data_IF_944444791711
#
_entry.id   IF_944444791711
#
_cell.length_a   1.000
_cell.length_b   1.000
_cell.length_c   1.000
_cell.angle_alpha   90.00
_cell.angle_beta   90.00
_cell.angle_gamma   90.00
#
_symmetry.space_group_name_H-M   'P 1'
#
loop_
_entity.id
_entity.type
_entity.pdbx_description
1 polymer ?
#
# COMPACT_ATOMS: atom_id res chain seq x y z
N UNK A 1 3.69 -8.55 17.90
CA UNK A 1 2.39 -8.47 18.41
C UNK A 1 1.70 -7.54 18.03
N UNK A 2 0.09 -7.98 17.74
CA UNK A 2 -0.34 -7.37 16.93
C UNK A 2 -0.85 -6.13 17.80
N UNK A 3 -0.56 -5.03 17.68
CA UNK A 3 -1.45 -4.23 18.47
C UNK A 3 -3.30 -3.89 17.85
N UNK A 4 -3.86 -4.87 18.78
CA UNK A 4 -5.05 -4.63 18.67
C UNK A 4 -5.71 -3.02 18.41
N UNK A 5 -6.46 -3.04 17.56
CA UNK A 5 -7.21 -1.49 17.42
C UNK A 5 -7.40 -1.60 19.08
N UNK A 6 -7.23 -0.47 19.97
CA UNK A 6 -8.27 -0.49 20.88
C UNK A 6 -9.26 0.03 21.06
N UNK A 7 -10.12 -1.02 21.30
CA UNK A 7 -11.55 -1.35 21.46
C UNK A 7 -12.32 -1.55 19.95
N UNK A 8 -11.99 -1.97 18.81
CA UNK A 8 -12.36 -1.97 17.98
C UNK A 8 -12.77 -3.86 17.93
N UNK A 9 -13.84 -4.12 17.51
CA UNK A 9 -14.90 -5.51 17.62
C UNK A 9 -14.31 -6.04 16.23
N UNK A 10 -13.84 -7.32 15.94
CA UNK A 10 -13.17 -8.46 14.79
C UNK A 10 -14.54 -7.66 14.01
N UNK A 11 -16.18 -7.80 13.78
CA UNK A 11 -17.25 -7.83 13.45
C UNK A 11 -17.05 -6.39 12.94
N UNK A 12 -16.57 -5.39 13.66
CA UNK A 12 -16.48 -3.62 13.07
C UNK A 12 -15.27 -3.74 11.94
N UNK A 13 -14.14 -4.24 12.64
CA UNK A 13 -13.40 -4.30 11.79
C UNK A 13 -13.71 -5.31 10.19
N UNK A 14 -14.16 -6.52 10.01
CA UNK A 14 -14.78 -6.82 9.00
C UNK A 14 -15.62 -5.92 8.15
N UNK A 15 -16.70 -5.48 8.79
CA UNK A 15 -17.67 -4.46 8.19
C UNK A 15 -16.86 -3.14 7.52
N UNK A 16 -16.14 -2.49 7.92
CA UNK A 16 -15.32 -1.76 7.63
C UNK A 16 -14.89 -1.62 6.46
N UNK A 17 -13.79 -3.06 6.73
CA UNK A 17 -13.22 -3.87 4.98
C UNK A 17 -14.19 -3.50 3.95
N UNK A 18 -15.05 -4.64 4.17
CA UNK A 18 -16.64 -4.53 3.20
C UNK A 18 -17.06 -3.02 2.98
N UNK A 19 -17.53 -1.99 4.20
CA UNK A 19 -17.32 -0.71 2.67
C UNK A 19 -16.64 -0.19 2.71
N UNK A 20 -15.21 -0.36 2.52
CA UNK A 20 -13.97 -0.31 1.63
C UNK A 20 -14.20 -0.23 0.28
N UNK A 21 -14.09 -1.95 0.39
CA UNK A 21 -14.48 -2.70 -0.67
C UNK A 21 -15.87 -2.53 -1.76
N UNK A 22 -16.39 -2.56 -1.18
CA UNK A 22 -17.15 -2.33 -1.85
C UNK A 22 -18.10 -0.61 -2.24
N UNK A 23 -17.36 0.50 -1.51
CA UNK A 23 -17.83 1.52 -1.55
C UNK A 23 -16.66 2.64 -2.04
N UNK A 24 -15.75 2.33 -1.66
CA UNK A 24 -14.71 2.77 -1.50
C UNK A 24 -14.01 2.51 -2.84
N UNK A 25 -13.33 1.52 -3.10
CA UNK A 25 -13.13 1.46 -4.83
C UNK A 25 -13.58 0.48 -5.27
N UNK A 26 -15.45 0.57 -5.22
CA UNK A 26 -16.35 -0.44 -6.08
C UNK A 26 -16.10 -1.39 -6.26
N UNK A 27 -15.39 -2.31 -6.00
CA UNK A 27 -14.26 -3.94 -6.69
C UNK A 27 -15.89 -4.18 -7.34
N UNK A 28 -15.06 -4.47 -9.00
CA UNK A 28 -15.51 -5.07 -9.75
C UNK A 28 -15.18 -6.57 -9.69
N UNK A 29 -16.11 -7.82 -9.71
CA UNK A 29 -15.44 -9.34 -10.19
C UNK A 29 -14.40 -9.15 -11.10
N UNK A 30 -13.32 -10.20 -10.56
CA UNK A 30 -12.36 -10.53 -11.42
C UNK A 30 -10.91 -9.52 -11.55
N UNK A 31 -11.23 -8.19 -11.17
CA UNK A 31 -10.54 -7.16 -10.81
C UNK A 31 -9.33 -8.03 -9.83
N UNK A 32 -7.75 -7.00 -10.09
CA UNK A 32 -6.89 -7.53 -8.83
C UNK A 32 -7.05 -6.25 -8.18
N UNK A 33 -6.46 -6.72 -6.93
CA UNK A 33 -6.52 -5.30 -5.75
C UNK A 33 -5.09 -5.09 -5.49
N UNK A 34 -4.33 -3.74 -5.12
CA UNK A 34 -3.01 -3.31 -4.39
C UNK A 34 -3.02 -2.85 -3.32
N UNK A 35 -3.14 -3.50 -2.44
CA UNK A 35 -2.94 -2.53 -0.34
C UNK A 35 -1.51 -2.45 -0.57
N UNK A 36 -1.20 -0.98 0.00
CA UNK A 36 -0.17 -0.67 0.60
C UNK A 36 -0.71 -0.43 1.95
N UNK A 37 0.36 -0.87 3.35
CA UNK A 37 0.12 -0.75 4.41
C UNK A 37 1.47 -0.49 5.22
N UNK A 38 1.29 0.12 6.32
CA UNK A 38 2.48 -0.05 7.07
C UNK A 38 2.40 -1.53 8.18
N UNK A 39 3.73 -1.86 8.45
CA UNK A 39 3.84 -3.47 9.50
C UNK A 39 2.38 -2.89 10.55
N UNK A 40 1.75 -1.79 11.38
CA UNK A 40 1.42 -2.01 12.30
C UNK A 40 0.30 -1.80 12.00
N UNK A 41 -0.46 -1.36 10.63
CA UNK A 41 -1.39 -1.59 10.22
C UNK A 41 -1.83 -2.91 9.47
N UNK A 42 -1.14 -3.99 9.59
CA UNK A 42 -1.07 -5.32 8.56
C UNK A 42 -2.06 -6.01 8.94
N UNK A 43 -3.11 -6.14 10.51
CA UNK A 43 -4.28 -6.65 10.72
C UNK A 43 -5.24 -6.29 9.82
N UNK A 44 -5.29 -5.07 10.03
CA UNK A 44 -6.66 -4.37 8.11
C UNK A 44 -6.20 -4.57 6.63
N UNK A 45 -5.09 -4.61 6.40
CA UNK A 45 -4.46 -4.72 5.27
C UNK A 45 -4.95 -6.55 5.15
N UNK A 46 -5.47 -7.36 6.15
CA UNK A 46 -5.38 -8.62 5.74
C UNK A 46 -7.09 -8.90 5.74
N UNK A 47 -7.96 -7.91 6.38
CA UNK A 47 -8.88 -7.62 7.00
C UNK A 47 -9.68 -7.33 4.90
N UNK A 48 -8.83 -6.46 4.29
CA UNK A 48 -9.41 -5.81 3.04
C UNK A 48 -9.17 -7.07 2.45
N UNK A 49 -8.22 -7.78 2.18
CA UNK A 49 -7.55 -8.80 1.36
C UNK A 49 -8.97 -9.86 1.65
N UNK A 50 -9.36 -10.14 2.65
CA UNK A 50 -10.45 -11.48 2.89
C UNK A 50 -11.77 -10.81 2.35
N UNK A 51 -11.71 -9.88 2.59
CA UNK A 51 -13.14 -8.84 1.90
C UNK A 51 -13.25 -8.72 0.28
N UNK A 52 -11.95 -8.47 0.24
CA UNK A 52 -11.91 -8.15 -1.58
C UNK A 52 -12.22 -10.01 -2.31
N UNK A 53 -11.49 -11.21 -1.69
CA UNK A 53 -11.67 -12.43 -1.90
C UNK A 53 -13.49 -12.73 -1.86
N UNK A 54 -13.76 -12.26 -0.64
CA UNK A 54 -15.04 -12.40 -0.83
C UNK A 54 -16.31 -11.54 -1.61
N UNK A 55 -16.09 -11.07 -2.08
CA UNK A 55 -16.58 -9.97 -3.37
C UNK A 55 -15.36 -10.34 -4.88
N UNK A 56 -14.88 -11.82 -4.91
CA UNK A 56 -14.84 -12.46 -6.39
C UNK A 56 -13.50 -11.05 -7.48
N UNK A 57 -12.91 -11.19 -5.88
CA UNK A 57 -11.53 -10.17 -6.40
C UNK A 57 -10.66 -11.21 -6.99
N UNK A 58 -9.87 -11.30 -8.62
CA UNK A 58 -8.72 -12.13 -9.10
C UNK A 58 -8.10 -11.87 -8.28
N UNK A 59 -7.12 -11.27 -7.77
CA UNK A 59 -6.51 -11.58 -7.03
C UNK A 59 -6.07 -10.61 -5.91
N UNK A 60 -5.70 -10.69 -4.70
CA UNK A 60 -5.10 -9.39 -4.13
C UNK A 60 -3.33 -9.52 -3.61
N UNK A 61 -2.61 -8.19 -3.97
CA UNK A 61 -1.40 -8.23 -3.64
C UNK A 61 -1.22 -7.48 -2.05
N UNK A 62 -0.63 -7.66 -0.99
CA UNK A 62 -0.62 -7.14 -0.04
C UNK A 62 1.09 -6.68 -0.14
N UNK A 63 1.43 -4.97 0.36
CA UNK A 63 3.03 -4.18 -0.09
C UNK A 63 2.79 -3.57 1.78
N UNK A 64 3.79 -4.08 2.33
CA UNK A 64 4.35 -3.73 3.19
C UNK A 64 5.48 -2.61 3.50
N UNK A 65 5.51 -1.38 3.81
CA UNK A 65 6.45 -0.27 3.98
C UNK A 65 6.44 -0.30 5.84
N UNK A 66 7.68 -0.94 5.84
CA UNK A 66 8.47 -0.92 6.78
C UNK A 66 9.10 -0.01 6.83
N UNK A 67 9.49 0.57 8.34
CA UNK A 67 10.00 1.91 8.81
C UNK A 67 11.29 1.30 8.83
N UNK A 68 11.31 -0.07 9.79
CA UNK A 68 12.75 -0.13 10.20
C UNK A 68 13.49 -0.74 9.19
N UNK A 69 13.06 -1.74 8.40
CA UNK A 69 14.14 -1.77 7.06
C UNK A 69 14.01 -0.54 6.11
N UNK A 70 13.21 0.31 6.09
CA UNK A 70 13.42 1.41 5.13
C UNK A 70 15.01 2.17 5.89
N UNK A 71 14.73 2.23 6.94
CA UNK A 71 15.54 3.38 8.02
C UNK A 71 16.79 2.22 7.66
N UNK A 72 16.82 1.05 7.52
CA UNK A 72 18.54 -0.21 7.56
C UNK A 72 18.52 0.44 6.21
N UNK A 73 17.76 0.74 5.21
CA UNK A 73 18.14 0.76 4.09
C UNK A 73 19.10 2.44 3.93
N UNK A 74 18.02 3.16 4.22
CA UNK A 74 18.72 4.70 4.15
C UNK A 74 20.14 4.66 4.99
N UNK A 75 20.27 3.82 6.21
CA UNK A 75 21.92 4.08 6.29
C UNK A 75 22.83 3.12 6.15
N UNK A 76 22.79 2.31 5.30
CA UNK A 76 23.42 1.44 4.62
C UNK A 76 24.00 1.56 3.62
N UNK A 77 22.82 2.29 2.58
CA UNK A 77 23.18 2.32 1.20
C UNK A 77 23.99 3.89 0.88
N UNK A 78 24.60 3.75 -0.46
CA UNK A 78 25.11 4.78 -0.78
C UNK A 78 24.06 5.38 -2.18
N UNK A 79 24.20 6.78 -2.48
CA UNK A 79 23.12 7.29 -3.16
C UNK A 79 23.17 6.80 -4.97
N UNK A 80 24.02 6.10 -4.76
CA UNK A 80 23.45 5.24 -6.65
C UNK A 80 22.57 3.51 -6.30
N UNK A 81 23.19 3.47 -4.70
CA UNK A 81 22.18 1.63 -4.57
C UNK A 81 20.63 2.44 -4.24
N UNK A 82 20.62 3.66 -3.82
CA UNK A 82 19.36 3.51 -3.47
C UNK A 82 18.67 4.21 -4.66
N UNK A 83 19.00 4.33 -5.71
CA UNK A 83 18.41 4.29 -7.05
C UNK A 83 17.78 3.54 -7.41
N UNK A 84 18.52 2.19 -7.39
CA UNK A 84 17.80 0.97 -7.89
C UNK A 84 16.76 0.54 -7.77
N UNK A 85 15.67 0.21 -8.45
CA UNK A 85 14.54 -0.85 -8.59
C UNK A 85 14.09 -1.97 -9.03
N UNK A 86 14.41 -2.56 -8.05
CA UNK A 86 14.12 -3.90 -9.24
C UNK A 86 13.25 -4.56 -10.29
N UNK A 87 13.06 -5.34 -11.28
CA UNK A 87 12.36 -5.34 -12.08
C UNK A 87 11.10 -6.46 -12.14
N UNK A 88 10.70 -6.87 -10.81
CA UNK A 88 9.84 -7.51 -10.23
C UNK A 88 8.48 -5.90 -10.15
N UNK A 89 9.56 -4.55 -9.16
CA UNK A 89 8.61 -3.66 -9.53
C UNK A 89 7.72 -3.09 -10.47
N UNK A 90 9.28 -2.78 -11.07
CA UNK A 90 8.15 -2.17 -12.77
C UNK A 90 7.44 -3.40 -13.00
N UNK A 91 7.50 -4.67 -12.93
CA UNK A 91 6.27 -5.80 -13.53
C UNK A 91 5.07 -5.31 -12.56
N UNK A 92 4.58 -5.64 -11.46
CA UNK A 92 3.80 -5.13 -10.65
C UNK A 92 2.76 -3.93 -11.18
N UNK A 93 3.76 -2.67 -11.04
CA UNK A 93 3.11 -1.55 -11.71
C UNK A 93 2.61 -1.78 -13.59
N UNK A 94 3.38 -2.23 -14.00
CA UNK A 94 2.81 -2.42 -15.75
C UNK A 94 1.45 -3.43 -15.00
N UNK A 95 2.27 -4.42 -14.30
CA UNK A 95 0.29 -5.78 -13.90
C UNK A 95 -0.16 -4.70 -13.75
N UNK A 96 -0.27 -3.83 -12.74
CA UNK A 96 -1.90 -3.16 -11.97
C UNK A 96 -2.07 -1.95 -13.19
N UNK A 97 -1.46 -1.74 -14.09
CA UNK A 97 -1.89 -0.45 -15.16
C UNK A 97 -3.08 -1.35 -16.24
N UNK A 98 -2.05 -2.58 -17.01
CA UNK A 98 -2.79 -3.22 -18.12
C UNK A 98 -4.09 -4.34 -17.64
N UNK A 99 -4.37 -4.39 -16.10
CA UNK A 99 -5.39 -5.35 -15.88
C UNK A 99 -6.44 -4.31 -15.10
N UNK A 100 -5.71 -2.94 -14.83
CA UNK A 100 -6.80 -1.88 -14.27
C UNK A 100 -7.24 -2.44 -12.64
N UNK A 101 -5.83 -2.64 -11.72
CA UNK A 101 -6.41 -3.27 -10.89
C UNK A 101 -6.96 -1.37 -9.65
N UNK A 102 -7.74 -2.18 -8.87
CA UNK A 102 -7.54 -1.28 -7.89
C UNK A 102 -6.57 -0.57 -6.57
N UNK A 103 -6.47 0.55 -6.05
CA UNK A 103 -5.72 0.63 -5.00
C UNK A 103 -5.88 1.07 -4.38
N UNK A 104 -5.74 0.53 -2.40
CA UNK A 104 -6.26 0.71 -1.77
C UNK A 104 -4.84 0.92 -0.82
N UNK A 105 -4.82 1.97 -0.23
CA UNK A 105 -4.11 2.64 0.98
C UNK A 105 -4.44 2.82 2.16
N UNK A 106 -3.86 2.07 3.13
CA UNK A 106 -4.12 2.02 4.33
C UNK A 106 -2.81 2.96 5.52
N UNK A 107 -3.50 4.24 5.73
CA UNK A 107 -2.63 5.39 6.18
C UNK A 107 -1.84 4.33 7.53
N UNK A 108 -0.87 5.39 7.71
CA UNK A 108 0.21 4.27 8.60
C UNK A 108 1.14 5.37 9.27
N UNK A 109 0.09 6.49 9.60
CA UNK A 109 1.20 7.69 9.66
C UNK A 109 1.36 7.62 11.35
N UNK A 110 0.65 6.59 12.45
CA UNK A 110 0.99 6.46 13.54
C UNK A 110 2.67 5.58 13.63
N UNK A 111 2.37 4.94 12.69
CA UNK A 111 3.96 3.96 12.52
C UNK A 111 5.01 4.93 12.36
N UNK A 112 5.00 6.16 11.53
CA UNK A 112 6.13 7.57 11.85
C UNK A 112 5.74 8.15 12.93
N UNK A 113 5.10 8.02 13.12
CA UNK A 113 5.12 9.29 14.75
C UNK A 113 6.00 8.87 15.77
N UNK A 114 6.19 7.28 15.63
CA UNK A 114 6.79 6.22 16.57
C UNK A 114 8.38 5.88 16.25
N UNK A 115 8.28 6.20 15.13
CA UNK A 115 9.90 6.12 14.34
C UNK A 115 10.28 7.31 14.38
N UNK A 116 12.31 6.88 15.00
CA UNK A 116 12.75 7.83 14.64
C UNK A 116 12.69 8.43 13.49
N UNK A 117 13.37 10.16 13.16
CA UNK A 117 13.67 10.31 12.09
C UNK A 117 14.39 9.71 11.33
N UNK A 118 13.49 9.69 9.75
CA UNK A 118 14.70 8.98 8.65
C UNK A 118 15.40 10.10 8.25
N UNK A 119 17.04 9.97 7.74
CA UNK A 119 17.53 10.78 6.79
C UNK A 119 17.07 11.09 5.65
N UNK A 120 16.26 12.81 5.67
CA UNK A 120 15.49 13.62 4.80
C UNK A 120 15.98 13.71 3.49
N UNK A 121 17.34 13.67 3.49
CA UNK A 121 18.17 13.65 1.66
C UNK A 121 18.59 12.47 1.17
N UNK A 122 18.73 11.47 2.08
CA UNK A 122 18.77 10.08 1.56
C UNK A 122 17.10 9.36 0.78
N UNK A 123 16.40 10.07 1.55
CA UNK A 123 15.00 9.22 1.73
C UNK A 123 14.36 10.33 0.40
N UNK A 124 14.87 11.49 0.24
CA UNK A 124 14.69 12.14 -1.06
C UNK A 124 14.81 11.67 -2.08
N UNK A 125 16.28 11.49 -2.06
CA UNK A 125 17.00 10.31 -3.56
C UNK A 125 15.97 9.09 -3.76
N UNK A 126 15.86 8.24 -2.96
CA UNK A 126 15.23 7.11 -2.90
C UNK A 126 13.74 7.26 -3.98
N UNK A 127 12.67 8.35 -2.83
CA UNK A 127 11.68 8.95 -3.13
C UNK A 127 11.77 9.57 -4.61
N UNK A 128 12.17 10.04 -5.20
CA UNK A 128 12.54 10.40 -6.67
C UNK A 128 13.02 9.29 -7.37
N UNK A 129 13.73 8.59 -7.24
CA UNK A 129 13.89 7.07 -8.12
C UNK A 129 12.74 6.43 -8.05
N UNK A 130 12.04 6.20 -7.24
CA UNK A 130 10.87 5.23 -7.19
C UNK A 130 9.75 6.62 -7.85
N UNK A 131 9.48 7.43 -7.90
CA UNK A 131 8.83 8.59 -8.35
C UNK A 131 8.48 8.08 -9.98
N UNK A 132 10.01 8.21 -10.26
CA UNK A 132 10.25 7.95 -11.67
C UNK A 132 9.54 6.79 -12.24
N UNK A 133 9.41 5.37 -11.84
CA UNK A 133 8.77 4.42 -12.37
C UNK A 133 7.34 3.95 -12.10
N UNK A 134 6.99 4.96 -10.75
CA UNK A 134 5.48 5.02 -10.84
C UNK A 134 4.97 6.07 -11.03
N UNK A 135 5.48 6.88 -12.31
CA UNK A 135 5.22 8.59 -12.58
C UNK A 135 3.35 7.88 -13.49
N UNK A 136 3.25 6.84 -14.40
CA UNK A 136 1.95 6.62 -14.88
C UNK A 136 0.89 6.36 -14.20
N UNK A 137 1.07 5.01 -13.08
CA UNK A 137 0.19 4.76 -12.14
C UNK A 137 -0.55 5.53 -11.12
N UNK A 138 0.25 6.61 -10.81
CA UNK A 138 0.14 8.15 -9.88
C UNK A 138 -0.38 9.02 -10.83
N UNK A 139 -0.51 9.09 -12.15
CA UNK A 139 -1.29 9.73 -13.36
C UNK A 139 -2.65 9.28 -13.41
N UNK A 140 -2.79 7.70 -13.59
CA UNK A 140 -3.93 7.42 -13.61
C UNK A 140 -4.76 7.34 -12.47
N UNK A 141 -4.32 7.19 -10.98
CA UNK A 141 -5.12 7.35 -10.22
C UNK A 141 -5.43 8.62 -10.24
N UNK A 142 -4.58 9.80 -10.32
CA UNK A 142 -5.02 11.28 -10.02
C UNK A 142 -5.88 11.71 -10.46
N UNK A 143 -6.13 10.99 -11.87
CA UNK A 143 -7.11 11.15 -12.93
C UNK A 143 -7.91 10.10 -13.07
N UNK A 144 -8.55 9.70 -11.89
CA UNK A 144 -9.77 8.86 -11.49
C UNK A 144 -10.10 7.78 -12.40
N UNK A 145 -8.46 7.31 -13.58
CA UNK A 145 -8.76 6.44 -14.46
C UNK A 145 -8.77 4.93 -13.42
N UNK A 146 -8.26 4.73 -12.58
CA UNK A 146 -8.08 3.36 -11.71
C UNK A 146 -8.64 3.88 -10.33
N UNK A 147 -9.48 2.93 -10.11
CA UNK A 147 -10.38 3.11 -8.62
C UNK A 147 -9.18 2.92 -7.76
N UNK A 148 -9.44 4.04 -6.38
CA UNK A 148 -8.63 4.17 -5.54
C UNK A 148 -9.34 4.47 -3.70
N UNK A 149 -8.77 4.19 -3.22
CA UNK A 149 -8.81 5.00 -1.93
C UNK A 149 -7.82 4.63 -0.53
N UNK A 150 -8.17 5.86 0.21
CA UNK A 150 -7.28 5.74 1.39
C UNK A 150 -8.27 5.73 2.74
N UNK A 151 -7.53 4.67 3.81
CA UNK A 151 -8.33 4.49 4.47
C UNK A 151 -7.51 4.27 5.70
N UNK A 152 -7.90 5.03 7.35
CA UNK A 152 -7.32 4.83 8.53
C UNK A 152 -7.69 3.46 9.11
N UNK A 153 -7.01 2.90 9.94
CA UNK A 153 -6.64 1.21 10.47
C UNK A 153 -6.48 1.61 11.83
#
# INVERSE_FOLDING_TARGET
>A
MSKQILGMDAALVDRYADLIIEKGINLKEKKGVLILTGSGTYYFARALAKSAYRHKAKYVQIMVDDLDVLASRLDNQDDEALTYNPAFALALDHQFIVEEWSYIRVDNTEDRLDHAPLDGAKNQILSKAKRQFSEERSRRLMRHQLPWCVCIA
#
